data_IF_319462757855
#
_entry.id   IF_319462757855
#
_cell.length_a   1.000
_cell.length_b   1.000
_cell.length_c   1.000
_cell.angle_alpha   90.00
_cell.angle_beta   90.00
_cell.angle_gamma   90.00
#
_symmetry.space_group_name_H-M   'P 1'
#
loop_
_entity.id
_entity.type
_entity.pdbx_description
1 polymer ?
#
# COMPACT_ATOMS: atom_id res chain seq x y z
N UNK A 1 -29.80 43.90 28.78
CA UNK A 1 -29.93 42.70 28.64
C UNK A 1 -29.73 41.37 27.79
N UNK A 2 -29.71 42.19 26.53
CA UNK A 2 -29.64 41.09 25.30
C UNK A 2 -28.01 41.05 24.87
N UNK A 3 -27.31 41.69 24.93
CA UNK A 3 -25.83 41.80 24.42
C UNK A 3 -24.70 41.25 25.26
N UNK A 4 -24.92 41.10 26.97
CA UNK A 4 -24.47 40.15 27.90
C UNK A 4 -24.47 38.85 27.63
N UNK A 5 -25.79 38.40 27.54
CA UNK A 5 -26.04 37.27 27.05
C UNK A 5 -25.52 36.81 25.57
N UNK A 6 -25.30 37.52 24.54
CA UNK A 6 -24.62 36.85 23.35
C UNK A 6 -23.14 36.91 23.62
N UNK A 7 -22.56 37.66 24.36
CA UNK A 7 -20.86 37.84 24.32
C UNK A 7 -21.14 36.55 25.32
N UNK A 8 -21.40 35.81 26.40
CA UNK A 8 -21.29 34.94 27.02
C UNK A 8 -21.82 33.79 26.62
N UNK A 9 -22.85 33.47 25.44
CA UNK A 9 -22.87 32.21 24.51
C UNK A 9 -22.08 32.20 23.77
N UNK A 10 -20.95 33.35 22.87
CA UNK A 10 -20.04 33.50 22.17
C UNK A 10 -18.83 32.66 22.50
N UNK A 11 -18.61 32.64 23.60
CA UNK A 11 -17.47 32.73 24.58
C UNK A 11 -17.49 31.67 24.84
N UNK A 12 -18.92 30.98 25.44
CA UNK A 12 -18.71 29.23 25.83
C UNK A 12 -18.66 28.70 24.76
N UNK A 13 -19.16 29.20 23.28
CA UNK A 13 -19.14 28.22 21.89
C UNK A 13 -17.91 28.34 21.94
N UNK A 14 -16.74 29.41 21.29
CA UNK A 14 -15.31 29.41 21.55
C UNK A 14 -14.54 28.43 22.76
N UNK A 15 -15.24 28.65 23.82
CA UNK A 15 -14.36 27.37 25.28
C UNK A 15 -14.53 25.90 24.69
N UNK A 16 -15.93 25.74 24.22
CA UNK A 16 -16.33 24.43 23.73
C UNK A 16 -15.44 24.21 22.86
N UNK A 17 -15.26 24.96 21.63
CA UNK A 17 -15.01 24.81 20.48
C UNK A 17 -13.09 24.57 20.70
N UNK A 18 -12.38 25.27 21.28
CA UNK A 18 -11.25 25.33 22.17
C UNK A 18 -11.09 23.98 23.48
N UNK A 19 -12.12 23.40 23.89
CA UNK A 19 -11.58 22.59 24.78
C UNK A 19 -12.17 21.20 23.79
N UNK A 20 -12.93 21.24 22.81
CA UNK A 20 -13.15 19.95 21.85
C UNK A 20 -11.32 19.76 21.34
N UNK A 21 -10.95 20.95 20.85
CA UNK A 21 -9.53 20.90 20.62
C UNK A 21 -8.55 19.82 21.29
N UNK A 22 -8.60 20.54 22.31
CA UNK A 22 -8.24 20.04 23.64
C UNK A 22 -8.13 18.53 23.84
N UNK A 23 -9.38 17.99 24.02
CA UNK A 23 -9.52 16.82 24.29
C UNK A 23 -9.44 15.66 23.88
N UNK A 24 -9.33 16.09 22.43
CA UNK A 24 -9.52 15.33 20.82
C UNK A 24 -8.12 15.57 20.46
N UNK A 25 -6.80 15.69 20.85
CA UNK A 25 -5.66 15.70 19.78
C UNK A 25 -5.09 13.84 19.90
N UNK A 26 -5.34 13.52 18.59
CA UNK A 26 -5.30 12.65 17.92
C UNK A 26 -3.55 12.16 17.89
N UNK A 27 -3.43 11.34 18.88
CA UNK A 27 -1.44 11.14 19.38
C UNK A 27 -0.81 10.97 17.52
N UNK A 28 0.02 11.96 17.56
CA UNK A 28 1.00 11.78 16.64
C UNK A 28 2.19 10.46 16.74
N UNK A 29 2.38 10.20 15.54
CA UNK A 29 3.60 8.67 15.46
C UNK A 29 5.07 9.37 16.43
N UNK A 30 4.93 8.27 17.21
CA UNK A 30 6.95 8.41 18.25
C UNK A 30 7.48 7.17 17.62
N UNK A 31 8.15 7.40 16.65
CA UNK A 31 9.54 6.68 16.22
C UNK A 31 10.37 6.38 17.41
N UNK A 32 10.25 4.56 17.58
CA UNK A 32 11.34 4.38 18.53
C UNK A 32 12.22 3.22 18.10
N UNK A 33 13.40 2.86 18.58
CA UNK A 33 14.45 1.88 18.11
C UNK A 33 13.59 0.44 18.60
N UNK A 34 12.99 -0.05 18.03
CA UNK A 34 12.40 -1.24 17.97
C UNK A 34 12.68 -2.57 16.93
N UNK A 35 12.66 -3.95 17.00
CA UNK A 35 12.69 -4.69 15.83
C UNK A 35 11.37 -4.95 15.25
N UNK A 36 11.48 -6.00 14.19
CA UNK A 36 9.89 -6.10 13.72
C UNK A 36 9.35 -7.52 14.99
N UNK A 37 8.29 -7.30 14.95
CA UNK A 37 7.62 -8.71 15.74
C UNK A 37 7.70 -9.79 15.65
N UNK A 38 8.21 -10.23 14.31
CA UNK A 38 8.41 -11.79 13.90
C UNK A 38 9.84 -11.96 14.27
N UNK A 39 10.76 -10.93 14.15
CA UNK A 39 12.24 -11.21 14.53
C UNK A 39 12.16 -11.63 16.26
N UNK A 40 11.67 -10.41 16.96
CA UNK A 40 11.37 -10.92 18.48
C UNK A 40 11.03 -12.18 18.64
N UNK A 41 9.70 -12.53 17.92
CA UNK A 41 8.72 -13.72 18.00
C UNK A 41 9.58 -15.16 18.07
N UNK A 42 10.62 -14.92 16.95
CA UNK A 42 11.62 -15.99 16.20
C UNK A 42 12.50 -16.62 17.63
N UNK A 43 12.68 -15.46 18.69
CA UNK A 43 13.46 -16.08 19.76
C UNK A 43 13.16 -17.19 20.66
N UNK A 44 11.62 -17.11 20.75
CA UNK A 44 10.63 -18.37 21.18
C UNK A 44 11.05 -19.42 20.87
N UNK A 45 11.82 -20.49 20.98
CA UNK A 45 12.23 -21.86 20.56
C UNK A 45 11.06 -22.33 20.17
N UNK A 46 9.51 -22.23 20.18
CA UNK A 46 8.36 -23.05 19.52
C UNK A 46 7.95 -22.19 18.58
N UNK A 47 7.70 -20.77 18.35
CA UNK A 47 7.58 -19.83 17.38
C UNK A 47 8.54 -20.47 16.09
N UNK A 48 10.08 -20.31 16.47
CA UNK A 48 11.14 -20.61 15.98
C UNK A 48 11.10 -21.64 14.85
N UNK A 49 10.33 -23.17 15.93
CA UNK A 49 9.85 -24.35 14.90
C UNK A 49 9.17 -24.39 14.38
N UNK A 50 7.91 -23.56 14.79
CA UNK A 50 7.17 -23.34 13.51
C UNK A 50 7.55 -22.82 11.98
N UNK A 51 8.37 -21.63 12.49
CA UNK A 51 8.20 -20.66 11.02
C UNK A 51 9.64 -22.20 10.57
N UNK A 52 10.39 -22.91 11.02
CA UNK A 52 10.82 -23.95 10.41
C UNK A 52 10.50 -24.61 9.73
N UNK A 53 9.02 -25.43 10.03
CA UNK A 53 7.74 -26.36 9.75
C UNK A 53 7.61 -25.45 8.46
N UNK A 54 7.14 -24.65 8.37
CA UNK A 54 6.99 -23.69 7.02
C UNK A 54 8.27 -23.36 6.17
N UNK A 55 9.54 -23.13 6.51
CA UNK A 55 10.39 -22.99 5.90
C UNK A 55 10.74 -24.20 5.24
N UNK A 56 10.46 -25.51 5.49
CA UNK A 56 10.84 -26.73 5.25
C UNK A 56 9.91 -27.23 4.52
N UNK A 57 8.35 -26.53 4.39
CA UNK A 57 7.85 -26.69 3.65
C UNK A 57 7.90 -26.80 2.66
N UNK A 58 8.11 -25.03 2.15
CA UNK A 58 8.26 -24.08 1.18
C UNK A 58 9.40 -24.77 0.55
N UNK A 59 10.79 -25.04 1.18
CA UNK A 59 11.87 -25.59 0.27
C UNK A 59 11.26 -27.07 -0.19
N UNK A 60 10.63 -27.18 0.44
CA UNK A 60 10.33 -28.73 -0.25
C UNK A 60 9.21 -28.51 -1.48
N UNK A 61 8.53 -27.27 -1.20
CA UNK A 61 7.97 -27.37 -2.57
C UNK A 61 8.46 -27.07 -3.69
N UNK A 62 9.63 -26.17 -3.52
CA UNK A 62 10.65 -26.15 -4.32
C UNK A 62 11.47 -27.14 -5.37
N UNK A 63 12.02 -28.32 -3.85
CA UNK A 63 12.46 -29.33 -4.32
C UNK A 63 11.57 -30.42 -5.38
N UNK A 64 10.00 -29.97 -4.83
CA UNK A 64 8.92 -31.12 -5.32
C UNK A 64 9.15 -30.70 -7.04
N UNK A 65 9.05 -29.17 -7.40
CA UNK A 65 8.83 -28.95 -8.32
C UNK A 65 9.99 -29.24 -9.35
N UNK A 66 11.36 -29.10 -9.20
CA UNK A 66 12.38 -29.41 -9.80
C UNK A 66 12.58 -30.99 -9.46
N UNK A 67 12.16 -31.70 -8.72
CA UNK A 67 11.99 -32.93 -9.46
C UNK A 67 10.74 -33.43 -10.23
N UNK A 68 9.68 -32.71 -10.18
CA UNK A 68 8.48 -32.75 -11.36
C UNK A 68 8.85 -32.46 -13.04
N UNK A 69 9.63 -31.14 -12.58
CA UNK A 69 9.92 -30.41 -13.91
C UNK A 69 10.99 -31.22 -14.72
N UNK A 70 12.02 -32.02 -13.69
CA UNK A 70 12.84 -32.87 -14.80
C UNK A 70 11.81 -34.17 -15.21
N UNK A 71 11.60 -35.02 -14.26
CA UNK A 71 10.66 -36.00 -14.90
C UNK A 71 9.94 -35.55 -15.75
N UNK A 72 9.18 -34.57 -16.09
CA UNK A 72 8.47 -34.86 -17.05
C UNK A 72 8.59 -34.14 -18.15
N UNK A 73 9.37 -32.83 -18.20
CA UNK A 73 10.23 -32.44 -19.07
C UNK A 73 11.63 -32.49 -19.49
N UNK A 74 12.55 -33.57 -18.83
CA UNK A 74 13.59 -33.39 -18.72
C UNK A 74 14.54 -32.30 -18.25
N UNK A 75 13.65 -30.87 -18.22
CA UNK A 75 14.62 -29.68 -17.41
C UNK A 75 14.05 -29.33 -16.75
N UNK A 76 14.94 -28.58 -15.61
CA UNK A 76 14.76 -28.15 -14.50
C UNK A 76 14.42 -26.26 -14.48
N UNK A 77 12.87 -26.27 -14.92
CA UNK A 77 12.51 -25.05 -15.23
C UNK A 77 12.17 -24.21 -14.19
N UNK A 78 12.06 -24.67 -12.83
CA UNK A 78 11.60 -24.36 -11.87
C UNK A 78 10.90 -22.85 -11.55
N UNK A 79 9.62 -22.77 -12.64
CA UNK A 79 8.42 -21.71 -12.85
C UNK A 79 9.48 -20.50 -13.07
N UNK A 80 11.06 -20.69 -13.28
CA UNK A 80 11.51 -19.41 -13.57
C UNK A 80 11.14 -18.50 -14.96
N UNK A 81 10.31 -19.74 -16.33
CA UNK A 81 9.73 -18.82 -17.33
C UNK A 81 8.57 -18.06 -16.95
N UNK A 82 8.06 -18.58 -15.88
CA UNK A 82 6.65 -17.32 -15.10
C UNK A 82 7.26 -16.23 -14.78
N UNK A 83 8.62 -16.33 -13.81
CA UNK A 83 9.71 -14.69 -13.34
C UNK A 83 9.88 -14.33 -14.59
N UNK A 84 10.37 -15.06 -15.64
CA UNK A 84 10.67 -14.02 -17.28
C UNK A 84 9.46 -13.83 -17.64
N UNK A 85 8.40 -14.30 -18.07
CA UNK A 85 7.23 -13.74 -18.60
C UNK A 85 6.68 -12.78 -17.79
N UNK A 86 6.70 -12.58 -16.50
CA UNK A 86 6.24 -11.40 -15.67
C UNK A 86 7.11 -10.29 -15.14
N UNK A 87 8.05 -10.58 -15.61
CA UNK A 87 9.32 -9.47 -15.79
C UNK A 87 9.46 -9.11 -17.38
N UNK A 88 8.78 -9.34 -18.06
CA UNK A 88 8.89 -9.17 -19.55
C UNK A 88 9.44 -7.50 -19.54
N UNK A 89 9.97 -6.74 -20.34
CA UNK A 89 10.06 -5.48 -20.44
C UNK A 89 10.17 -4.51 -19.08
N UNK A 90 10.85 -5.20 -18.84
CA UNK A 90 11.85 -4.52 -17.31
C UNK A 90 12.51 -3.72 -17.93
N UNK A 91 13.20 -3.34 -19.25
CA UNK A 91 13.63 -2.44 -19.06
C UNK A 91 13.56 -1.26 -19.49
N UNK A 92 11.79 -1.08 -19.80
CA UNK A 92 11.26 -0.11 -19.78
C UNK A 92 10.28 0.00 -18.85
N UNK A 93 10.85 -0.68 -17.84
CA UNK A 93 9.87 -0.10 -16.18
C UNK A 93 10.50 0.41 -15.56
N UNK A 94 12.60 0.65 -15.73
CA UNK A 94 13.35 0.49 -14.90
C UNK A 94 13.47 2.40 -15.46
N UNK A 95 13.38 2.56 -16.57
CA UNK A 95 13.32 4.10 -17.03
C UNK A 95 12.23 5.06 -16.73
N UNK A 96 11.14 4.35 -16.44
CA UNK A 96 9.77 5.01 -16.00
C UNK A 96 9.97 5.24 -14.73
N UNK A 97 10.75 4.25 -13.88
CA UNK A 97 10.66 4.48 -12.46
C UNK A 97 11.70 5.65 -12.56
N UNK A 98 12.67 5.84 -12.89
CA UNK A 98 13.94 7.08 -12.72
C UNK A 98 13.07 8.23 -13.31
N UNK A 99 11.97 7.85 -14.15
CA UNK A 99 11.34 9.28 -14.41
C UNK A 99 10.47 9.98 -13.30
N UNK A 100 9.65 8.75 -12.68
CA UNK A 100 9.16 9.02 -11.67
C UNK A 100 10.02 9.53 -10.22
N UNK A 101 10.64 8.94 -10.32
CA UNK A 101 12.15 9.32 -9.00
C UNK A 101 12.29 11.31 -9.33
N UNK A 102 13.03 11.41 -10.44
CA UNK A 102 12.74 12.27 -11.41
C UNK A 102 11.77 13.86 -10.97
N UNK A 103 10.91 13.59 -11.48
CA UNK A 103 9.07 14.36 -10.79
C UNK A 103 9.57 14.56 -9.42
N UNK A 104 9.54 13.43 -8.50
CA UNK A 104 9.19 13.75 -7.13
C UNK A 104 10.67 14.31 -6.44
N UNK A 105 11.80 14.40 -7.41
CA UNK A 105 12.58 15.18 -6.93
C UNK A 105 12.59 16.76 -6.82
N UNK A 106 12.04 16.82 -8.41
CA UNK A 106 11.05 18.41 -8.95
C UNK A 106 10.23 18.65 -8.21
N UNK A 107 9.62 18.06 -7.59
CA UNK A 107 8.12 18.23 -6.84
C UNK A 107 9.12 19.07 -5.37
N UNK A 108 9.75 18.23 -4.87
CA UNK A 108 10.87 18.39 -3.13
C UNK A 108 11.27 19.85 -3.81
N UNK A 109 12.29 19.71 -4.69
CA UNK A 109 12.83 21.25 -5.30
C UNK A 109 11.75 22.71 -5.10
N UNK A 110 10.36 22.26 -6.10
CA UNK A 110 10.01 23.33 -6.27
C UNK A 110 8.61 23.72 -4.74
N UNK A 111 9.16 23.01 -3.98
CA UNK A 111 8.61 23.05 -2.42
C UNK A 111 9.35 23.80 -1.95
N UNK A 112 10.68 23.52 -1.81
CA UNK A 112 12.44 24.34 -1.17
C UNK A 112 11.89 25.69 -1.72
N UNK A 113 12.00 26.07 -2.85
CA UNK A 113 11.37 27.37 -3.56
C UNK A 113 10.90 28.11 -3.21
N UNK A 114 9.34 27.91 -3.50
CA UNK A 114 8.21 28.17 -2.28
C UNK A 114 8.58 28.73 -1.36
N UNK A 115 8.98 27.59 -0.30
CA UNK A 115 9.20 27.90 0.89
C UNK A 115 10.25 29.11 0.80
N UNK A 116 11.79 29.26 0.77
CA UNK A 116 12.37 30.43 0.22
C UNK A 116 11.99 31.74 -0.17
N UNK A 117 11.23 31.63 -1.05
CA UNK A 117 10.80 32.84 -1.96
C UNK A 117 9.70 33.69 -0.57
N UNK A 118 8.82 32.46 0.21
CA UNK A 118 7.70 33.17 1.30
C UNK A 118 8.28 33.49 2.41
N UNK A 119 9.22 32.90 2.78
CA UNK A 119 9.92 33.85 4.15
C UNK A 119 10.47 35.03 3.81
N UNK A 120 11.21 35.15 2.58
CA UNK A 120 11.89 36.07 2.25
C UNK A 120 11.00 37.13 1.87
N UNK A 121 9.44 36.63 1.40
CA UNK A 121 8.30 38.24 1.13
C UNK A 121 8.08 38.01 2.63
N UNK A 122 7.68 37.42 3.64
CA UNK A 122 7.34 37.47 4.35
C UNK A 122 8.06 39.23 5.91
N UNK A 123 8.78 38.74 5.75
CA UNK A 123 9.98 39.40 5.62
C UNK A 123 9.68 41.28 5.20
N UNK A 124 9.36 41.28 3.73
CA UNK A 124 9.19 42.57 2.79
C UNK A 124 7.36 43.15 3.05
N UNK A 125 6.70 42.48 3.95
CA UNK A 125 5.18 42.14 3.90
C UNK A 125 4.54 42.93 2.74
N UNK A 126 4.59 41.88 1.67
CA UNK A 126 4.24 41.65 0.50
C UNK A 126 2.86 40.70 0.13
N UNK A 127 1.93 40.74 1.27
CA UNK A 127 1.20 39.89 1.69
C UNK A 127 0.31 39.54 -0.06
N UNK A 128 -0.17 40.41 -0.84
CA UNK A 128 -1.21 39.89 -1.70
C UNK A 128 0.03 39.00 -2.99
N UNK A 129 1.55 38.95 -3.25
CA UNK A 129 2.07 38.15 -3.54
C UNK A 129 2.08 36.76 -2.91
N UNK A 130 2.27 36.69 -1.34
CA UNK A 130 2.27 35.74 -0.91
C UNK A 130 0.83 34.63 -1.33
N UNK A 131 -0.07 35.05 -0.90
CA UNK A 131 -1.19 34.34 -1.20
C UNK A 131 -1.30 33.65 -2.57
N UNK A 132 -0.97 34.19 -3.48
CA UNK A 132 -0.69 33.75 -4.67
C UNK A 132 -0.36 32.82 -5.29
N UNK A 133 1.30 32.76 -4.01
CA UNK A 133 2.40 31.88 -4.22
C UNK A 133 1.53 30.23 -3.37
N UNK A 134 0.64 30.83 -2.42
CA UNK A 134 0.45 29.77 -1.53
C UNK A 134 -0.88 29.15 -1.90
N UNK A 135 -1.58 29.65 -3.24
CA UNK A 135 -2.58 29.36 -3.93
C UNK A 135 -2.03 28.36 -4.81
N UNK A 136 -1.04 28.68 -5.30
CA UNK A 136 -0.75 28.19 -6.40
C UNK A 136 0.48 27.42 -6.02
N UNK A 137 0.80 27.14 -4.99
CA UNK A 137 1.15 25.40 -4.82
C UNK A 137 0.27 25.00 -4.44
N UNK A 138 -1.26 25.06 -3.65
CA UNK A 138 -2.39 24.67 -3.25
C UNK A 138 -2.83 24.01 -4.64
N UNK A 139 -3.03 24.54 -5.57
CA UNK A 139 -3.22 23.94 -6.80
C UNK A 139 -2.24 23.35 -7.91
N UNK A 140 -1.00 23.15 -7.53
CA UNK A 140 0.16 22.67 -8.38
C UNK A 140 0.10 20.92 -8.05
N UNK A 141 -0.26 20.98 -6.25
CA UNK A 141 0.23 19.50 -5.97
C UNK A 141 -0.64 18.86 -5.99
N UNK A 142 -2.17 18.81 -6.08
CA UNK A 142 -2.98 18.10 -6.62
C UNK A 142 -2.97 17.59 -7.81
N UNK A 143 -2.80 19.09 -8.50
CA UNK A 143 -2.70 18.65 -10.07
C UNK A 143 -1.15 17.71 -10.69
N UNK A 144 -0.39 17.58 -9.72
CA UNK A 144 0.54 16.59 -9.61
C UNK A 144 0.23 15.23 -9.59
N UNK A 145 -0.23 14.93 -8.35
CA UNK A 145 -0.87 13.71 -8.22
C UNK A 145 -1.86 13.01 -9.30
N UNK A 146 -2.97 14.27 -9.87
CA UNK A 146 -3.75 13.79 -10.89
C UNK A 146 -2.91 13.40 -12.17
N UNK A 147 -1.85 14.36 -12.79
CA UNK A 147 -1.08 14.06 -13.50
C UNK A 147 0.42 12.42 -13.15
N UNK A 148 0.27 12.29 -12.09
CA UNK A 148 0.87 11.18 -11.83
C UNK A 148 0.43 9.95 -11.72
N UNK A 149 -0.31 9.85 -11.29
CA UNK A 149 -1.77 8.75 -11.59
C UNK A 149 -1.58 8.32 -13.12
N UNK A 150 -2.26 9.33 -13.99
CA UNK A 150 -2.93 9.33 -15.16
C UNK A 150 -1.12 9.40 -15.84
N UNK A 151 -0.57 9.37 -16.48
CA UNK A 151 1.10 9.31 -16.90
C UNK A 151 1.46 7.59 -16.45
N UNK A 152 1.51 7.12 -15.27
CA UNK A 152 1.72 5.99 -15.01
C UNK A 152 0.77 5.24 -15.50
N UNK A 153 -0.34 5.47 -15.39
CA UNK A 153 -1.52 4.12 -16.25
C UNK A 153 -1.29 4.44 -17.74
N UNK A 154 -1.03 5.42 -17.96
CA UNK A 154 -0.88 6.03 -19.83
C UNK A 154 0.19 5.12 -20.13
N UNK A 155 1.66 5.25 -19.81
CA UNK A 155 2.64 4.36 -20.29
C UNK A 155 2.24 2.48 -19.57
N UNK A 156 2.22 2.36 -18.62
CA UNK A 156 2.03 0.63 -18.60
C UNK A 156 1.11 0.38 -19.47
N UNK A 157 0.08 1.19 -19.73
CA UNK A 157 -1.07 0.34 -21.07
C UNK A 157 -0.31 0.42 -22.30
N UNK A 158 0.29 1.81 -22.57
CA UNK A 158 0.52 2.03 -23.53
C UNK A 158 1.74 1.22 -24.21
N UNK A 159 2.85 0.56 -23.01
CA UNK A 159 3.63 -0.33 -23.89
C UNK A 159 3.60 -1.43 -23.26
N UNK A 160 2.28 -2.07 -23.01
CA UNK A 160 1.00 -3.29 -22.60
C UNK A 160 2.35 -3.80 -21.74
N UNK A 161 2.89 -3.36 -20.26
CA UNK A 161 3.61 -4.41 -19.56
C UNK A 161 2.92 -5.19 -18.70
N UNK A 162 3.82 -6.36 -18.75
CA UNK A 162 3.45 -7.61 -18.07
C UNK A 162 3.27 -7.43 -16.66
N UNK A 163 2.25 -8.17 -15.69
CA UNK A 163 1.80 -7.90 -14.15
C UNK A 163 2.89 -7.27 -13.54
N UNK A 164 4.23 -8.52 -13.65
CA UNK A 164 5.40 -7.79 -12.19
C UNK A 164 5.83 -6.70 -12.67
N UNK A 165 6.10 -6.75 -14.16
CA UNK A 165 6.64 -5.14 -14.66
C UNK A 165 5.88 -3.91 -14.42
N UNK A 166 4.24 -4.00 -14.60
CA UNK A 166 3.73 -2.82 -14.41
C UNK A 166 3.78 -2.80 -12.63
N UNK A 167 3.59 -3.44 -11.87
CA UNK A 167 3.47 -3.19 -10.52
C UNK A 167 4.41 -2.70 -9.79
N UNK A 168 5.79 -3.30 -10.26
CA UNK A 168 6.97 -2.08 -10.28
C UNK A 168 6.35 -0.62 -10.45
N UNK A 169 6.19 -0.26 -11.87
CA UNK A 169 5.85 1.10 -11.51
C UNK A 169 5.08 1.87 -11.17
N UNK A 170 3.90 1.33 -10.60
CA UNK A 170 2.29 1.80 -10.26
C UNK A 170 3.07 1.30 -9.06
N UNK A 171 3.07 0.73 -8.00
CA UNK A 171 3.45 0.61 -6.38
C UNK A 171 4.03 1.63 -6.25
N UNK A 172 5.46 1.64 -7.02
CA UNK A 172 6.82 2.97 -6.57
C UNK A 172 5.62 3.92 -6.87
N UNK A 173 5.21 4.03 -8.07
CA UNK A 173 4.46 5.40 -7.75
C UNK A 173 3.57 5.65 -7.05
N UNK A 174 2.85 4.92 -6.23
CA UNK A 174 1.88 5.51 -5.12
C UNK A 174 2.60 5.50 -4.18
N UNK A 175 3.98 4.92 -4.01
CA UNK A 175 4.37 4.95 -2.67
C UNK A 175 5.46 6.70 -2.55
N UNK A 176 6.02 6.97 -3.84
CA UNK A 176 6.36 8.15 -3.72
C UNK A 176 5.43 9.38 -4.08
N UNK A 177 4.33 9.21 -4.58
CA UNK A 177 3.24 10.39 -4.06
C UNK A 177 2.66 10.06 -2.85
N UNK A 178 3.04 9.24 -1.84
CA UNK A 178 2.17 8.77 -0.25
C UNK A 178 3.57 9.84 0.41
N UNK A 179 4.66 9.41 0.19
CA UNK A 179 6.30 10.13 0.24
C UNK A 179 6.03 11.54 0.61
N UNK A 180 5.68 11.92 -0.89
CA UNK A 180 5.62 13.34 -1.29
C UNK A 180 4.52 14.27 -0.69
N UNK A 181 3.30 13.68 -0.36
CA UNK A 181 2.40 14.20 0.57
C UNK A 181 2.63 14.39 1.71
N UNK A 182 3.23 13.12 2.69
CA UNK A 182 3.80 13.43 3.53
C UNK A 182 4.67 14.65 3.94
N UNK A 183 5.95 14.94 3.11
CA UNK A 183 6.95 15.60 3.09
C UNK A 183 6.22 17.23 3.09
N UNK A 184 5.45 17.56 2.47
CA UNK A 184 5.01 18.91 1.81
C UNK A 184 4.19 19.16 3.56
N UNK A 185 2.97 17.90 3.66
CA UNK A 185 1.92 18.43 4.71
C UNK A 185 2.82 17.89 6.12
N UNK A 186 3.74 17.68 6.20
CA UNK A 186 4.48 17.76 7.07
C UNK A 186 5.40 19.26 7.57
N UNK A 187 6.06 19.79 6.40
CA UNK A 187 7.15 20.79 6.47
C UNK A 187 5.95 22.09 6.05
N UNK A 188 5.21 22.00 5.07
CA UNK A 188 4.12 23.35 4.96
C UNK A 188 3.94 24.35 6.02
N UNK A 189 3.06 23.50 7.36
CA UNK A 189 2.29 24.35 8.23
C UNK A 189 3.45 25.36 8.91
N UNK A 190 4.54 24.62 9.08
CA UNK A 190 5.99 25.38 9.79
C UNK A 190 6.26 26.48 9.07
N UNK A 191 6.65 26.08 7.58
CA UNK A 191 7.07 27.49 6.75
C UNK A 191 5.50 28.53 6.99
N UNK A 192 4.35 28.39 7.00
CA UNK A 192 3.32 29.12 6.99
C UNK A 192 3.17 30.39 8.35
N UNK A 193 3.08 29.16 9.22
CA UNK A 193 3.31 29.65 10.94
C UNK A 193 4.38 30.27 11.14
N UNK A 194 5.56 30.81 10.62
CA UNK A 194 6.84 31.07 10.48
C UNK A 194 6.68 32.62 11.22
N UNK A 195 7.35 33.43 11.32
CA UNK A 195 7.19 34.79 11.90
C UNK A 195 8.81 35.58 11.86
N UNK A 196 9.04 36.76 11.76
CA UNK A 196 10.02 37.16 11.22
C UNK A 196 11.00 37.60 12.56
N UNK A 197 9.84 37.61 13.95
CA UNK A 197 10.73 38.12 14.90
C UNK A 197 10.84 36.84 16.14
N UNK A 198 11.01 35.50 15.57
CA UNK A 198 11.02 34.26 16.22
C UNK A 198 12.48 34.63 16.51
N UNK A 199 12.69 33.84 17.43
CA UNK A 199 14.52 33.57 18.18
C UNK A 199 14.65 32.46 17.61
N UNK A 200 14.76 31.70 17.44
CA UNK A 200 14.66 30.17 16.31
C UNK A 200 14.31 30.10 14.74
N UNK A 201 15.71 30.88 13.95
CA UNK A 201 15.67 30.63 12.93
C UNK A 201 14.71 29.14 12.04
N UNK A 202 13.80 29.20 11.12
CA UNK A 202 13.36 28.16 10.67
C UNK A 202 14.17 27.57 9.62
N UNK A 203 14.83 26.59 10.03
CA UNK A 203 15.62 25.34 9.48
C UNK A 203 14.52 24.87 8.26
N UNK A 204 14.85 25.10 7.43
CA UNK A 204 14.29 24.30 5.94
C UNK A 204 14.76 22.65 5.81
N UNK A 205 14.02 21.47 5.38
CA UNK A 205 14.80 20.64 5.26
C UNK A 205 16.02 20.34 4.13
N UNK A 206 16.90 19.77 4.22
CA UNK A 206 17.76 19.25 3.14
C UNK A 206 17.34 18.40 2.66
N UNK A 207 17.76 18.27 1.16
CA UNK A 207 18.27 17.51 0.42
C UNK A 207 18.85 15.71 0.94
N UNK A 208 19.68 15.77 1.97
CA UNK A 208 20.03 14.97 2.48
C UNK A 208 18.92 14.01 3.30
N UNK A 209 18.17 15.24 4.37
CA UNK A 209 17.14 14.23 4.99
C UNK A 209 15.79 13.63 4.13
N UNK A 210 15.72 14.55 2.87
CA UNK A 210 14.57 14.19 2.10
C UNK A 210 14.89 12.73 1.35
N UNK A 211 16.05 12.55 0.89
CA UNK A 211 17.04 11.55 0.36
C UNK A 211 16.76 10.15 1.40
N UNK A 212 17.28 10.24 2.35
CA UNK A 212 16.97 9.37 3.13
C UNK A 212 15.81 8.85 3.99
N UNK A 213 14.70 9.86 3.70
CA UNK A 213 13.61 9.18 3.82
C UNK A 213 12.59 8.88 2.74
N UNK A 214 12.86 9.08 1.66
CA UNK A 214 12.87 8.33 0.19
C UNK A 214 12.80 6.96 0.00
N UNK A 215 14.39 6.33 0.69
CA UNK A 215 14.28 5.06 0.55
C UNK A 215 13.89 4.41 2.62
N UNK A 216 13.52 5.28 3.19
CA UNK A 216 13.58 4.68 4.76
C UNK A 216 12.18 4.12 4.78
N UNK A 217 11.83 2.88 5.16
CA UNK A 217 10.69 1.99 4.53
C UNK A 217 9.15 2.36 6.07
N UNK A 218 9.66 3.76 5.79
CA UNK A 218 8.10 4.60 6.41
C UNK A 218 7.59 5.69 5.29
N UNK A 219 6.12 6.05 5.65
CA UNK A 219 5.52 7.07 4.80
C UNK A 219 5.29 7.88 5.48
N UNK A 220 6.06 8.32 6.35
CA UNK A 220 5.66 9.40 7.36
C UNK A 220 7.14 10.02 7.55
N UNK A 221 7.25 11.27 6.95
CA UNK A 221 7.79 12.23 7.32
C UNK A 221 8.67 12.94 8.37
N UNK A 222 10.08 13.12 9.03
CA UNK A 222 10.10 13.41 10.26
C UNK A 222 11.94 13.68 9.93
N UNK A 223 12.22 14.81 10.20
CA UNK A 223 13.53 15.70 10.29
C UNK A 223 14.46 14.42 10.71
N UNK A 224 14.29 13.53 11.73
CA UNK A 224 15.12 12.80 12.26
C UNK A 224 14.71 11.59 12.55
N UNK A 225 15.05 10.44 12.38
CA UNK A 225 14.58 9.31 12.69
C UNK A 225 15.38 8.41 13.38
N UNK A 226 15.21 7.38 14.24
CA UNK A 226 16.46 6.24 15.21
C UNK A 226 17.18 5.58 14.24
N UNK A 227 18.38 5.45 14.56
CA UNK A 227 19.13 4.96 13.52
C UNK A 227 19.65 3.93 14.16
N UNK A 228 20.29 2.85 13.90
CA UNK A 228 20.96 1.84 14.36
C UNK A 228 22.62 2.61 14.50
N UNK A 229 23.26 1.95 14.62
CA UNK A 229 24.73 2.40 15.07
C UNK A 229 25.34 1.63 13.63
N UNK A 230 25.19 0.39 13.35
CA UNK A 230 26.03 -0.30 11.64
C UNK A 230 25.06 -1.08 11.16
N UNK A 231 25.68 -1.24 10.08
CA UNK A 231 24.84 -1.99 9.46
C UNK A 231 25.35 -3.65 9.39
N UNK A 232 24.39 -4.27 9.84
CA UNK A 232 24.42 -6.30 9.56
C UNK A 232 24.35 -6.94 8.26
N UNK A 233 25.89 -6.57 7.83
CA UNK A 233 25.82 -7.63 6.34
C UNK A 233 25.15 -8.93 6.21
N UNK A 234 25.48 -9.20 7.39
CA UNK A 234 24.63 -10.97 7.47
C UNK A 234 23.39 -11.10 7.47
N UNK A 235 22.43 -10.24 8.29
CA UNK A 235 21.57 -9.90 7.97
C UNK A 235 20.25 -9.67 6.92
N UNK A 236 21.20 -8.37 6.47
CA UNK A 236 21.06 -7.75 4.83
C UNK A 236 21.16 -9.26 4.10
N UNK A 237 21.84 -10.02 4.05
CA UNK A 237 22.19 -11.19 2.86
C UNK A 237 20.79 -12.26 3.28
N UNK A 238 20.63 -12.50 4.11
CA UNK A 238 19.84 -13.86 5.02
C UNK A 238 18.33 -12.93 4.56
N UNK A 239 18.46 -11.55 4.28
CA UNK A 239 16.51 -11.26 4.03
C UNK A 239 16.48 -11.07 2.97
N UNK A 240 17.63 -10.91 1.97
CA UNK A 240 17.77 -10.57 0.62
C UNK A 240 17.45 -12.07 -0.01
N UNK A 241 18.24 -13.15 0.91
CA UNK A 241 17.75 -14.42 0.56
C UNK A 241 16.25 -15.56 0.50
N UNK A 242 15.80 -14.82 1.65
CA UNK A 242 14.55 -14.79 2.30
C UNK A 242 13.21 -14.06 1.29
N UNK A 243 13.44 -12.81 0.93
CA UNK A 243 13.37 -12.34 -0.16
C UNK A 243 12.70 -13.60 -1.56
N UNK A 244 14.10 -13.90 -2.03
CA UNK A 244 14.48 -14.34 -3.02
C UNK A 244 13.42 -15.68 -3.16
N UNK A 245 13.32 -15.81 -2.00
CA UNK A 245 12.63 -17.38 -2.09
C UNK A 245 11.44 -17.61 -1.91
N UNK A 246 10.58 -16.23 -1.26
CA UNK A 246 9.53 -16.05 -0.91
C UNK A 246 8.65 -15.98 -2.18
N UNK A 247 9.45 -15.19 -3.49
CA UNK A 247 9.46 -15.03 -4.49
C UNK A 247 9.28 -16.35 -5.56
N UNK A 248 9.74 -17.03 -5.16
CA UNK A 248 9.84 -18.59 -5.99
C UNK A 248 8.81 -19.41 -5.74
N UNK A 249 8.50 -19.42 -4.28
CA UNK A 249 7.27 -20.18 -3.88
C UNK A 249 5.86 -19.26 -4.22
N UNK A 250 6.20 -17.98 -4.11
CA UNK A 250 4.69 -17.18 -5.29
C UNK A 250 4.66 -17.88 -6.19
N UNK A 251 5.94 -17.82 -7.12
CA UNK A 251 5.90 -18.28 -8.75
C UNK A 251 5.50 -19.76 -8.73
N UNK A 252 5.69 -20.96 -7.58
CA UNK A 252 5.32 -22.28 -7.46
C UNK A 252 3.68 -21.92 -7.74
N UNK A 253 3.14 -21.61 -6.42
CA UNK A 253 1.98 -21.75 -5.99
C UNK A 253 0.40 -21.02 -6.89
N UNK A 254 1.67 -19.94 -8.20
CA UNK A 254 0.57 -19.34 -9.50
C UNK A 254 0.67 -20.60 -10.50
N UNK A 255 1.77 -21.46 -10.25
CA UNK A 255 2.40 -21.98 -11.63
C UNK A 255 1.47 -23.73 -11.56
N UNK A 256 1.37 -23.79 -9.99
CA UNK A 256 0.71 -25.11 -9.77
C UNK A 256 -0.33 -25.52 -9.03
N UNK A 257 -1.20 -24.41 -8.61
CA UNK A 257 -2.13 -24.68 -7.42
C UNK A 257 -2.79 -23.75 -8.37
N UNK A 258 -2.50 -22.80 -9.14
CA UNK A 258 -3.58 -21.90 -9.62
C UNK A 258 -3.76 -22.21 -11.45
N UNK A 259 -2.50 -22.21 -11.78
CA UNK A 259 -2.70 -22.27 -13.62
C UNK A 259 -3.52 -23.53 -14.26
N UNK A 260 -3.27 -25.19 -13.30
CA UNK A 260 -4.02 -25.52 -14.05
C UNK A 260 -5.26 -25.78 -14.01
N UNK A 261 -6.31 -24.86 -13.02
CA UNK A 261 -7.59 -24.86 -13.02
C UNK A 261 -8.06 -23.75 -13.43
N UNK A 262 -7.21 -22.59 -14.39
CA UNK A 262 -7.87 -22.02 -15.47
C UNK A 262 -7.06 -21.48 -16.28
N UNK A 263 -6.33 -21.90 -16.63
CA UNK A 263 -5.19 -22.08 -18.18
C UNK A 263 -5.91 -22.40 -19.08
N UNK A 264 -7.75 -23.07 -19.23
CA UNK A 264 -8.27 -23.20 -20.59
C UNK A 264 -9.72 -22.31 -20.31
N UNK A 265 -9.33 -21.42 -19.51
CA UNK A 265 -10.65 -20.21 -18.91
C UNK A 265 -10.55 -19.78 -20.44
N UNK A 266 -11.77 -19.64 -21.08
CA UNK A 266 -11.93 -18.76 -21.98
C UNK A 266 -12.01 -19.98 -23.93
N UNK A 267 -11.70 -21.15 -23.94
CA UNK A 267 -11.88 -22.25 -24.38
C UNK A 267 -12.53 -23.27 -24.34
N UNK A 268 -13.32 -23.19 -22.63
CA UNK A 268 -14.77 -23.75 -22.64
C UNK A 268 -15.37 -22.77 -21.44
N UNK A 269 -16.79 -23.28 -21.84
CA UNK A 269 -17.55 -22.75 -20.77
C UNK A 269 -17.62 -23.28 -19.29
N UNK A 270 -17.52 -22.26 -18.18
CA UNK A 270 -17.79 -23.08 -17.09
C UNK A 270 -19.30 -22.54 -16.77
N UNK A 271 -19.92 -23.44 -15.65
CA UNK A 271 -20.99 -23.39 -14.91
C UNK A 271 -20.72 -22.62 -13.58
N UNK A 272 -22.15 -21.75 -13.43
CA UNK A 272 -21.68 -21.17 -12.04
C UNK A 272 -21.07 -21.85 -10.51
N UNK A 273 -21.98 -23.46 -10.52
CA UNK A 273 -21.32 -24.07 -9.45
C UNK A 273 -20.14 -24.41 -9.72
N UNK A 274 -19.52 -24.53 -11.17
CA UNK A 274 -18.40 -24.74 -11.42
C UNK A 274 -17.12 -23.56 -11.24
N UNK A 275 -17.61 -22.23 -10.62
CA UNK A 275 -17.04 -21.04 -10.49
C UNK A 275 -16.97 -21.30 -8.50
N UNK A 276 -18.30 -21.16 -8.66
CA UNK A 276 -18.40 -21.34 -7.03
C UNK A 276 -17.61 -22.40 -6.05
N UNK A 277 -17.11 -23.47 -6.83
CA UNK A 277 -16.77 -24.72 -6.42
C UNK A 277 -14.92 -24.15 -6.32
N UNK A 278 -14.94 -23.50 -7.26
CA UNK A 278 -13.23 -22.91 -7.86
C UNK A 278 -12.81 -22.01 -6.62
N UNK A 279 -14.05 -20.95 -6.47
CA UNK A 279 -13.66 -19.99 -5.35
C UNK A 279 -13.56 -20.48 -3.78
N UNK A 280 -13.89 -21.44 -3.46
CA UNK A 280 -13.90 -22.39 -2.52
C UNK A 280 -12.42 -23.14 -2.41
N UNK A 281 -11.99 -23.90 -3.79
CA UNK A 281 -11.01 -24.52 -3.54
C UNK A 281 -9.69 -23.92 -3.84
N UNK A 282 -9.80 -22.67 -4.20
CA UNK A 282 -9.01 -21.25 -4.66
C UNK A 282 -8.64 -20.66 -2.78
N UNK A 283 -9.38 -20.89 -1.67
CA UNK A 283 -9.28 -19.89 -0.74
C UNK A 283 -7.92 -20.72 0.03
N UNK A 284 -7.61 -21.53 0.08
CA UNK A 284 -6.09 -22.40 0.30
C UNK A 284 -5.09 -21.50 0.00
N UNK A 285 -4.74 -21.48 -1.59
CA UNK A 285 -3.74 -21.09 -2.32
C UNK A 285 -3.91 -19.76 -2.53
N UNK A 286 -5.24 -18.96 -2.20
CA UNK A 286 -5.48 -17.36 -2.17
C UNK A 286 -4.51 -16.85 -1.06
N UNK A 287 -4.83 -17.64 0.44
CA UNK A 287 -4.57 -17.17 1.68
C UNK A 287 -2.87 -17.51 1.74
N UNK A 288 -2.64 -18.56 1.22
CA UNK A 288 -0.86 -18.64 1.38
C UNK A 288 -0.42 -17.51 0.29
N UNK A 289 -0.90 -17.55 -1.22
CA UNK A 289 0.02 -16.20 -1.78
C UNK A 289 -0.14 -15.00 -0.88
N UNK A 290 -1.09 -14.60 0.08
CA UNK A 290 -1.32 -13.64 0.67
C UNK A 290 -0.42 -13.39 1.87
N UNK A 291 -0.18 -14.96 2.40
CA UNK A 291 0.85 -14.94 3.55
C UNK A 291 2.64 -14.62 3.31
N UNK A 292 2.60 -14.98 1.57
CA UNK A 292 3.46 -15.14 1.31
C UNK A 292 3.89 -13.71 0.78
N UNK A 293 2.71 -12.74 0.47
CA UNK A 293 2.94 -11.27 -0.01
C UNK A 293 3.25 -10.44 1.42
N UNK A 294 2.25 -10.62 2.17
CA UNK A 294 2.60 -10.03 3.63
C UNK A 294 4.31 -10.05 4.03
N UNK A 295 4.79 -11.68 4.23
CA UNK A 295 6.29 -11.85 4.72
C UNK A 295 7.62 -10.93 3.98
N UNK A 296 7.03 -11.73 2.64
CA UNK A 296 7.77 -10.47 1.52
C UNK A 296 7.74 -9.52 1.88
N UNK A 297 6.69 -8.23 1.46
CA UNK A 297 7.06 -6.58 1.44
C UNK A 297 7.48 -6.43 3.41
N UNK A 298 6.28 -6.86 4.28
CA UNK A 298 6.51 -6.02 5.39
C UNK A 298 7.20 -6.43 6.49
N UNK A 299 7.81 -7.94 5.64
CA UNK A 299 9.11 -8.44 6.78
C UNK A 299 10.04 -8.22 6.05
N UNK A 300 10.70 -9.06 5.54
CA UNK A 300 11.93 -9.86 4.69
C UNK A 300 12.20 -7.88 4.27
N UNK A 301 11.78 -7.82 3.00
CA UNK A 301 11.80 -6.60 2.21
C UNK A 301 11.83 -5.22 2.80
N UNK A 302 10.66 -5.12 3.80
CA UNK A 302 10.96 -3.54 4.73
C UNK A 302 12.26 -3.93 5.55
N UNK A 303 12.35 -5.01 6.15
CA UNK A 303 13.75 -5.20 7.05
C UNK A 303 14.91 -5.17 6.46
N UNK A 304 14.91 -5.71 4.80
CA UNK A 304 15.97 -5.43 4.14
C UNK A 304 16.14 -4.05 3.99
N UNK A 305 15.69 -3.04 3.65
CA UNK A 305 15.81 -2.13 3.35
C UNK A 305 16.04 -0.69 4.88
N UNK A 306 15.28 -1.44 6.09
CA UNK A 306 15.42 -0.65 7.30
C UNK A 306 17.13 -1.21 7.88
N UNK A 307 17.97 -2.30 7.71
CA UNK A 307 19.51 -2.63 8.23
C UNK A 307 19.65 -1.79 7.30
N UNK A 308 19.77 -1.70 5.56
CA UNK A 308 20.56 -0.89 4.67
C UNK A 308 20.51 0.43 4.87
N UNK A 309 19.40 0.99 5.60
CA UNK A 309 18.94 2.83 5.38
C UNK A 309 19.83 3.05 7.34
N UNK A 310 19.91 1.82 7.69
CA UNK A 310 20.19 2.33 9.52
C UNK A 310 18.81 2.60 10.25
N UNK A 311 17.81 2.51 9.92
CA UNK A 311 16.35 2.83 10.15
C UNK A 311 16.04 1.39 11.64
N UNK A 312 15.89 2.70 12.57
CA UNK A 312 15.39 1.82 13.64
C UNK A 312 14.07 1.55 14.18
N UNK A 313 13.12 2.42 13.74
CA UNK A 313 12.15 1.85 14.09
C UNK A 313 11.21 0.19 13.44
N UNK A 314 11.28 -0.59 13.52
CA UNK A 314 11.11 -1.96 12.37
C UNK A 314 9.61 -2.18 12.59
N UNK A 315 8.40 -1.73 13.01
CA UNK A 315 7.47 -1.50 13.50
C UNK A 315 6.57 -1.80 12.15
N UNK A 316 6.89 -2.51 11.39
CA UNK A 316 5.64 -2.27 10.10
C UNK A 316 4.65 -3.00 10.08
N UNK A 317 4.02 -4.07 10.87
CA UNK A 317 3.23 -4.49 11.17
C UNK A 317 3.03 -5.03 13.12
N UNK A 318 1.69 -5.48 13.53
CA UNK A 318 1.83 -5.71 14.74
C UNK A 318 1.19 -7.74 14.60
N UNK A 319 0.67 -8.02 15.53
CA UNK A 319 0.11 -9.39 15.85
C UNK A 319 -1.69 -9.39 14.63
N UNK A 320 -1.45 -8.79 13.59
CA UNK A 320 -2.69 -9.02 13.10
C UNK A 320 -3.40 -10.14 13.03
N UNK A 321 -2.58 -11.41 13.21
CA UNK A 321 -3.55 -12.57 12.86
C UNK A 321 -3.91 -13.36 14.70
N UNK A 322 -4.01 -12.37 15.53
CA UNK A 322 -4.85 -12.39 16.87
C UNK A 322 -6.49 -11.69 16.55
N UNK A 323 -6.35 -10.87 15.74
CA UNK A 323 -7.45 -9.90 15.72
C UNK A 323 -8.62 -10.94 15.14
N UNK A 324 -10.18 -10.45 15.85
CA UNK A 324 -11.17 -10.80 16.22
C UNK A 324 -11.69 -10.14 15.20
N UNK A 325 -11.89 -9.16 15.10
CA UNK A 325 -12.56 -7.78 14.00
C UNK A 325 -11.73 -6.91 12.82
N UNK A 326 -12.25 -7.01 11.99
CA UNK A 326 -11.73 -6.49 10.61
C UNK A 326 -11.04 -5.16 10.28
N UNK A 327 -11.94 -4.03 11.73
CA UNK A 327 -11.31 -3.34 12.39
C UNK A 327 -9.52 -2.90 13.19
N UNK A 328 -9.74 -4.04 13.98
CA UNK A 328 -8.60 -4.11 14.56
C UNK A 328 -7.22 -5.03 13.34
N UNK A 329 -7.82 -5.71 12.64
CA UNK A 329 -7.01 -6.28 11.40
C UNK A 329 -5.83 -4.87 10.61
N UNK A 330 -7.23 -3.92 10.02
CA UNK A 330 -6.88 -3.25 9.29
C UNK A 330 -5.56 -2.26 9.88
N UNK A 331 -5.44 -1.66 11.11
CA UNK A 331 -4.75 -1.21 11.42
C UNK A 331 -3.29 -1.73 12.13
N UNK A 332 -3.40 -3.11 12.36
CA UNK A 332 -2.03 -3.68 12.68
C UNK A 332 -1.52 -5.03 11.78
N UNK A 333 -2.45 -5.11 10.43
CA UNK A 333 -1.90 -5.82 8.90
C UNK A 333 -0.35 -4.66 9.01
N UNK A 334 -0.70 -3.46 7.97
CA UNK A 334 0.26 -2.52 7.32
C UNK A 334 0.28 -1.25 7.97
N UNK A 335 1.36 -1.31 8.58
CA UNK A 335 1.42 0.00 10.10
C UNK A 335 1.71 1.32 8.99
N UNK A 336 2.20 0.86 8.06
CA UNK A 336 3.11 1.46 7.38
C UNK A 336 2.33 2.38 6.68
N UNK A 337 1.09 2.08 5.90
CA UNK A 337 -0.19 2.77 4.79
C UNK A 337 -0.69 2.77 6.08
N UNK A 338 -1.25 2.28 7.28
CA UNK A 338 -2.21 2.58 8.21
C UNK A 338 -1.95 3.68 8.96
N UNK A 339 -0.75 4.27 9.68
CA UNK A 339 -0.11 5.87 10.00
C UNK A 339 -0.07 6.44 9.18
N UNK A 340 -0.22 6.71 7.63
CA UNK A 340 -0.10 7.27 6.39
C UNK A 340 -1.32 7.95 6.52
N UNK A 341 -2.70 6.92 6.28
CA UNK A 341 -3.86 7.12 6.01
C UNK A 341 -4.37 7.37 7.36
N UNK A 342 -3.89 7.40 8.62
CA UNK A 342 -4.40 7.59 9.64
C UNK A 342 -4.02 9.22 10.02
N UNK A 343 -2.60 9.02 9.66
CA UNK A 343 -2.17 10.82 9.86
C UNK A 343 -2.51 11.89 8.85
N UNK A 344 -2.75 11.50 7.37
CA UNK A 344 -3.07 12.38 6.33
C UNK A 344 -4.55 12.45 6.39
N UNK A 345 -5.15 11.32 5.98
CA UNK A 345 -6.55 11.39 5.24
C UNK A 345 -7.59 11.60 6.60
N UNK A 346 -7.50 10.71 7.20
CA UNK A 346 -8.44 10.50 8.69
C UNK A 346 -8.27 11.66 9.81
N UNK A 347 -7.17 12.46 10.00
CA UNK A 347 -7.04 13.15 11.21
C UNK A 347 -7.41 14.69 10.22
N UNK A 348 -6.83 14.84 8.88
CA UNK A 348 -7.30 16.07 8.08
C UNK A 348 -8.43 15.61 7.88
N UNK A 349 -9.37 15.09 7.64
CA UNK A 349 -10.64 14.96 6.93
C UNK A 349 -11.77 15.38 8.61
N UNK A 350 -11.21 14.39 10.02
CA UNK A 350 -11.96 14.86 10.90
C UNK A 350 -11.36 16.50 11.11
N UNK A 351 -10.19 16.61 11.67
CA UNK A 351 -9.94 18.13 11.68
C UNK A 351 -11.01 19.07 11.03
N UNK A 352 -10.94 18.95 9.54
CA UNK A 352 -11.27 20.00 8.68
C UNK A 352 -12.34 20.11 7.61
N UNK A 353 -12.35 18.79 6.96
CA UNK A 353 -13.56 18.45 6.08
C UNK A 353 -15.25 17.72 6.70
N UNK A 354 -14.94 17.10 8.10
CA UNK A 354 -16.14 16.28 8.87
C UNK A 354 -16.16 16.15 10.37
N UNK A 355 -15.96 18.06 10.88
CA UNK A 355 -15.40 18.09 12.42
C UNK A 355 -16.04 17.04 12.84
N UNK A 356 -15.14 16.72 13.96
CA UNK A 356 -16.23 16.14 14.92
C UNK A 356 -17.07 14.38 14.57
N UNK A 357 -16.85 14.25 13.00
CA UNK A 357 -17.69 12.87 12.84
C UNK A 357 -16.75 11.81 12.65
N UNK A 358 -16.26 11.17 12.92
CA UNK A 358 -15.57 9.78 13.47
C UNK A 358 -15.83 8.84 11.97
N UNK A 359 -17.34 8.53 11.70
CA UNK A 359 -17.84 7.45 10.77
C UNK A 359 -17.35 8.20 9.62
N UNK A 360 -17.54 9.05 8.83
CA UNK A 360 -17.48 9.93 7.77
C UNK A 360 -15.98 9.77 7.61
N UNK A 361 -15.30 10.36 8.25
CA UNK A 361 -13.61 10.21 8.36
C UNK A 361 -13.04 9.29 8.11
N UNK A 362 -14.07 7.85 8.60
CA UNK A 362 -13.42 6.58 8.21
C UNK A 362 -13.93 5.65 7.11
N UNK A 363 -15.03 6.30 6.40
CA UNK A 363 -15.34 5.93 5.25
C UNK A 363 -14.57 6.53 4.35
N UNK A 364 -14.40 7.99 4.26
CA UNK A 364 -13.19 8.46 3.81
C UNK A 364 -11.89 7.94 3.05
N UNK A 365 -11.49 7.40 4.65
CA UNK A 365 -10.35 6.62 4.39
C UNK A 365 -10.83 5.13 3.86
N UNK A 366 -11.62 4.35 3.99
CA UNK A 366 -11.73 3.27 3.14
C UNK A 366 -12.64 3.65 1.76
N UNK A 367 -13.08 4.44 1.38
CA UNK A 367 -13.27 4.73 -0.30
C UNK A 367 -12.31 5.15 -1.13
N UNK A 368 -11.11 5.88 -0.22
CA UNK A 368 -9.49 6.23 -1.36
C UNK A 368 -8.74 5.19 -0.94
N UNK A 369 -8.44 4.57 0.13
CA UNK A 369 -8.38 2.84 -0.08
C UNK A 369 -8.93 2.35 -1.00
N UNK A 370 -9.86 1.98 -1.73
CA UNK A 370 -10.77 0.99 -2.05
C UNK A 370 -10.42 1.36 -3.69
N UNK A 371 -10.43 2.92 -3.98
CA UNK A 371 -9.93 2.97 -5.57
C UNK A 371 -8.58 3.21 -5.71
N UNK A 372 -7.43 3.35 -4.93
CA UNK A 372 -6.25 2.90 -4.86
C UNK A 372 -5.92 1.57 -5.31
N UNK A 373 -6.39 0.71 -4.40
CA UNK A 373 -6.45 -1.04 -4.89
C UNK A 373 -7.01 -1.44 -6.02
N UNK A 374 -7.68 -0.89 -6.12
CA UNK A 374 -8.85 -1.00 -7.88
C UNK A 374 -8.03 -0.25 -8.90
N UNK A 375 -7.14 0.61 -8.65
CA UNK A 375 -6.43 1.61 -9.48
C UNK A 375 -4.91 0.66 -9.80
N UNK A 376 -4.68 0.33 -8.99
CA UNK A 376 -3.39 -0.88 -8.82
C UNK A 376 -3.88 -2.08 -9.05
N UNK A 377 -5.08 -2.85 -8.74
CA UNK A 377 -5.13 -4.20 -9.44
C UNK A 377 -5.26 -4.09 -11.26
N UNK A 378 -6.31 -2.84 -11.73
CA UNK A 378 -6.50 -2.73 -13.13
C UNK A 378 -5.40 -2.28 -14.10
N UNK A 379 -4.42 -1.56 -13.45
CA UNK A 379 -2.86 -1.29 -14.71
C UNK A 379 -2.15 -2.33 -14.23
N UNK A 380 -1.94 -3.18 -12.84
CA UNK A 380 -1.36 -4.03 -12.66
C UNK A 380 -1.75 -5.31 -13.91
N UNK A 381 -2.78 -5.86 -14.28
CA UNK A 381 -3.59 -6.54 -14.83
C UNK A 381 -3.67 -6.25 -16.18
N UNK A 382 -3.77 -5.40 -16.44
CA UNK A 382 -4.42 -4.42 -17.89
C UNK A 382 -5.77 -4.66 -18.10
N UNK A 383 -6.37 -4.82 -17.39
CA UNK A 383 -8.26 -4.82 -17.36
C UNK A 383 -8.91 -4.24 -16.16
N UNK A 384 -9.76 -3.34 -16.67
CA UNK A 384 -10.75 -3.18 -15.18
C UNK A 384 -11.79 -4.19 -14.94
N UNK A 385 -11.76 -4.42 -13.59
CA UNK A 385 -12.50 -5.38 -12.86
C UNK A 385 -12.54 -4.74 -11.44
N UNK A 386 -13.66 -4.18 -10.94
CA UNK A 386 -13.80 -3.53 -9.26
C UNK A 386 -14.26 -4.55 -8.53
N UNK A 387 -13.42 -5.79 -8.21
CA UNK A 387 -13.57 -6.50 -7.29
C UNK A 387 -12.78 -5.75 -6.46
N UNK A 388 -11.42 -5.66 -6.05
CA UNK A 388 -11.14 -4.57 -4.85
C UNK A 388 -12.11 -4.00 -4.70
N UNK A 389 -12.31 -2.96 -5.23
CA UNK A 389 -12.69 -1.80 -4.75
C UNK A 389 -14.63 -2.30 -4.06
N UNK A 390 -14.96 -3.31 -4.34
CA UNK A 390 -16.44 -4.17 -4.00
C UNK A 390 -16.15 -4.92 -2.57
N UNK A 391 -14.56 -5.33 -2.50
CA UNK A 391 -14.67 -6.00 -1.14
C UNK A 391 -14.28 -5.22 -0.42
N UNK A 392 -13.71 -3.88 -0.31
CA UNK A 392 -13.18 -2.79 0.26
C UNK A 392 -14.28 -2.14 1.01
N UNK A 393 -15.04 -1.67 0.16
CA UNK A 393 -16.24 -0.71 0.17
C UNK A 393 -17.71 -1.32 0.85
N UNK A 394 -18.24 -2.57 -0.06
CA UNK A 394 -19.15 -3.33 1.00
C UNK A 394 -19.19 -4.65 1.86
N UNK A 395 -17.96 -5.00 1.90
CA UNK A 395 -17.38 -6.45 2.71
C UNK A 395 -16.72 -5.61 3.88
N UNK A 396 -15.59 -6.00 3.56
CA UNK A 396 -14.30 -5.70 4.39
C UNK A 396 -14.78 -4.35 5.09
N UNK A 397 -14.62 -2.74 4.52
CA UNK A 397 -15.02 -1.71 5.35
C UNK A 397 -16.60 -1.50 5.95
N UNK A 398 -17.54 -2.49 5.67
CA UNK A 398 -19.02 -2.15 7.00
C UNK A 398 -18.68 -2.95 7.72
N UNK A 399 -17.95 -4.40 7.62
CA UNK A 399 -17.21 -5.75 8.57
C UNK A 399 -16.12 -4.77 10.15
N UNK A 400 -15.53 -4.10 9.64
CA UNK A 400 -14.95 -3.12 10.65
C UNK A 400 -15.29 -2.76 11.52
N UNK A 401 -16.29 -1.74 11.08
CA UNK A 401 -17.60 -1.03 12.14
C UNK A 401 -18.27 -2.04 13.31
N UNK A 402 -18.15 -3.29 12.92
CA UNK A 402 -18.77 -4.40 13.95
C UNK A 402 -18.23 -4.71 14.68
N UNK A 403 -18.25 -4.82 16.28
CA UNK A 403 -17.76 -5.03 17.31
C UNK A 403 -17.94 -6.02 17.77
N UNK A 404 -16.68 -6.86 17.24
CA UNK A 404 -16.53 -8.93 17.73
C UNK A 404 -16.21 -8.95 18.75
N UNK A 405 -16.70 -9.67 20.09
CA UNK A 405 -15.53 -9.88 21.10
C UNK A 405 -15.24 -10.94 21.18
N UNK A 406 -13.86 -11.25 21.98
CA UNK A 406 -12.19 -11.59 21.67
C UNK A 406 -12.70 -13.01 22.61
N UNK A 407 -13.40 -13.95 21.57
CA UNK A 407 -13.38 -15.36 21.78
C UNK A 407 -12.29 -16.35 20.25
N UNK A 408 -11.53 -17.01 20.75
CA UNK A 408 -11.19 -18.16 19.82
C UNK A 408 -12.26 -18.11 18.69
N UNK A 409 -13.42 -18.26 18.72
CA UNK A 409 -14.16 -18.78 17.53
C UNK A 409 -14.52 -17.80 16.38
N UNK A 410 -14.21 -16.26 17.23
CA UNK A 410 -14.53 -15.06 15.89
C UNK A 410 -12.92 -15.03 15.69
N UNK A 411 -11.68 -15.67 15.97
CA UNK A 411 -10.66 -15.80 15.33
C UNK A 411 -10.21 -16.63 14.33
N UNK A 412 -11.06 -17.63 14.52
CA UNK A 412 -11.32 -19.05 13.26
C UNK A 412 -11.98 -18.01 12.72
N UNK A 413 -13.08 -17.38 12.52
CA UNK A 413 -14.22 -16.99 11.97
C UNK A 413 -13.59 -16.22 11.04
N UNK A 414 -12.65 -14.99 11.19
CA UNK A 414 -11.92 -14.41 10.54
C UNK A 414 -10.84 -14.75 9.60
N UNK A 415 -9.85 -15.85 9.87
CA UNK A 415 -9.02 -16.41 9.47
C UNK A 415 -9.91 -17.11 8.40
N UNK A 416 -11.43 -17.83 8.26
CA UNK A 416 -12.28 -18.41 6.80
C UNK A 416 -12.21 -17.26 6.22
N UNK A 417 -13.14 -16.17 6.64
CA UNK A 417 -13.44 -15.57 5.81
C UNK A 417 -12.40 -14.75 5.22
N UNK A 418 -10.87 -14.37 5.95
CA UNK A 418 -9.83 -14.20 5.17
C UNK A 418 -9.38 -14.58 3.86
N UNK A 419 -9.09 -15.99 3.97
CA UNK A 419 -9.02 -17.19 3.17
C UNK A 419 -10.04 -17.54 2.14
N UNK A 420 -11.28 -17.32 2.30
CA UNK A 420 -12.47 -17.30 1.23
C UNK A 420 -12.38 -16.17 0.61
N UNK A 421 -12.36 -14.79 0.80
CA UNK A 421 -12.27 -13.13 0.08
C UNK A 421 -10.80 -13.89 -0.38
N UNK A 422 -9.49 -14.22 0.07
CA UNK A 422 -8.75 -13.90 -0.72
C UNK A 422 -8.44 -14.80 -1.97
N UNK A 423 -8.87 -16.22 -1.51
CA UNK A 423 -9.24 -17.82 -3.07
C UNK A 423 -10.45 -16.48 -3.97
N UNK A 424 -11.66 -15.87 -3.52
CA UNK A 424 -12.70 -15.37 -4.45
C UNK A 424 -11.80 -14.40 -5.41
N UNK A 425 -10.64 -13.53 -4.73
CA UNK A 425 -9.88 -13.13 -6.05
C UNK A 425 -8.87 -13.09 -6.59
N UNK A 426 -8.20 -13.79 -6.06
CA UNK A 426 -7.54 -14.95 -6.94
C UNK A 426 -8.09 -15.62 -8.11
N UNK A 427 -9.34 -16.23 -7.50
CA UNK A 427 -10.20 -16.96 -8.68
C UNK A 427 -10.92 -16.01 -9.88
N UNK A 428 -11.70 -14.82 -9.91
CA UNK A 428 -11.99 -13.69 -10.31
C UNK A 428 -10.83 -12.88 -11.30
N UNK A 429 -10.20 -12.67 -10.53
CA UNK A 429 -9.29 -11.93 -11.44
C UNK A 429 -8.23 -12.97 -12.82
N UNK A 430 -7.73 -13.97 -11.93
CA UNK A 430 -7.43 -15.23 -12.92
C UNK A 430 -8.45 -15.47 -13.81
N UNK A 431 -9.65 -15.66 -13.59
CA UNK A 431 -10.73 -16.19 -14.58
C UNK A 431 -10.88 -14.91 -16.33
N UNK A 432 -10.65 -14.13 -15.73
CA UNK A 432 -10.79 -12.95 -16.63
C UNK A 432 -9.28 -12.49 -17.78
N UNK A 433 -8.27 -12.68 -16.34
CA UNK A 433 -6.92 -12.74 -16.83
C UNK A 433 -6.75 -13.89 -18.22
N UNK A 434 -6.75 -14.81 -18.01
CA UNK A 434 -7.23 -15.87 -18.79
C UNK A 434 -8.22 -15.44 -20.14
N UNK A 435 -9.14 -15.77 -19.56
CA UNK A 435 -10.59 -15.40 -20.39
C UNK A 435 -9.64 -14.04 -22.13
N UNK A 436 -9.34 -13.24 -21.28
CA UNK A 436 -8.41 -12.18 -22.64
C UNK A 436 -6.77 -13.10 -23.10
N UNK A 437 -6.59 -13.53 -22.57
CA UNK A 437 -5.23 -14.42 -22.83
C UNK A 437 -5.54 -15.54 -24.14
N UNK A 438 -6.61 -16.19 -23.54
CA UNK A 438 -6.75 -17.37 -24.47
C UNK A 438 -7.48 -16.64 -25.60
N UNK A 439 -8.35 -15.65 -25.75
CA UNK A 439 -9.17 -15.20 -26.81
C UNK A 439 -8.71 -13.87 -26.99
N UNK A 440 -7.58 -13.27 -27.53
CA UNK A 440 -7.44 -11.91 -27.90
C UNK A 440 -8.40 -11.59 -29.01
N UNK A 441 -8.41 -10.20 -28.71
CA UNK A 441 -9.22 -9.38 -29.95
C UNK A 441 -8.97 -8.84 -30.45
N UNK A 442 -8.64 -8.78 -32.08
CA UNK A 442 -7.73 -7.74 -32.78
C UNK A 442 -8.21 -6.65 -32.67
N UNK A 443 -8.99 -5.55 -32.40
CA UNK A 443 -9.18 -4.55 -32.58
C UNK A 443 -10.04 -4.06 -30.41
N UNK A 444 -8.78 -4.36 -30.00
CA UNK A 444 -9.16 -3.52 -28.46
C UNK A 444 -9.74 -2.57 -28.65
N UNK A 445 -11.27 -1.87 -28.11
CA UNK A 445 -12.11 -0.82 -27.90
C UNK A 445 -11.75 -0.46 -26.80
N UNK A 446 -11.62 1.19 -26.33
CA UNK A 446 -11.52 1.81 -25.03
C UNK A 446 -12.63 0.68 -24.29
N UNK A 447 -13.65 0.49 -24.81
CA UNK A 447 -14.98 -0.14 -24.08
C UNK A 447 -14.70 -1.62 -23.76
N UNK A 448 -13.98 -2.03 -24.71
CA UNK A 448 -13.46 -3.81 -23.84
C UNK A 448 -12.39 -3.88 -22.40
N UNK A 449 -12.06 -2.79 -22.84
CA UNK A 449 -10.97 -2.51 -21.11
C UNK A 449 -11.98 -2.39 -20.01
N UNK A 450 -12.83 -2.01 -20.30
CA UNK A 450 -14.07 -2.04 -19.38
C UNK A 450 -15.49 -3.20 -19.01
N UNK A 451 -15.59 -3.72 -20.09
CA UNK A 451 -16.12 -5.13 -20.33
C UNK A 451 -15.28 -6.17 -20.16
N UNK A 452 -15.80 -7.13 -18.50
CA UNK A 452 -15.34 -8.46 -18.36
C UNK A 452 -15.53 -9.54 -19.12
N UNK A 453 -14.65 -10.06 -19.99
CA UNK A 453 -14.83 -10.66 -20.61
C UNK A 453 -15.18 -12.41 -20.23
N UNK A 454 -15.19 -12.70 -19.13
CA UNK A 454 -15.16 -13.85 -18.02
C UNK A 454 -16.59 -14.14 -18.08
N UNK A 455 -17.51 -13.20 -18.34
CA UNK A 455 -19.39 -13.82 -18.14
C UNK A 455 -19.82 -13.78 -19.90
N UNK A 456 -18.85 -14.57 -20.41
CA UNK A 456 -19.21 -14.93 -21.82
C UNK A 456 -18.89 -16.02 -21.86
N UNK A 457 -17.95 -16.63 -20.65
CA UNK A 457 -18.10 -18.39 -20.87
C UNK A 457 -18.35 -18.62 -18.98
N UNK A 458 -19.49 -18.12 -18.96
CA UNK A 458 -20.07 -18.42 -17.46
C UNK A 458 -21.30 -19.18 -18.08
N UNK A 459 -22.14 -20.23 -18.09
CA UNK A 459 -23.28 -20.58 -17.55
C UNK A 459 -24.05 -21.07 -16.82
N UNK A 460 -25.13 -20.72 -16.57
CA UNK A 460 -26.37 -21.09 -15.69
C UNK A 460 -26.58 -22.57 -15.13
#
# INVERSE_FOLDING_TARGET
MTEETNNTHLERTKIKKFLFRKEYKLSDKKFEIRNSLLTDLFENPHISTVYHLFAAILVGLIVNTIAHDLLTTGNAKLGFQLILLSFNKIYIAIPIWFLECFFTYLCYKCFILWAKQRISLCVNANFNYIKIMDYTLFCCVPLYYGLAFKVSSYLTTTFQLPPASSAIVIFEMVRMLMKTHSFIRENAPKVLNYKPNDEDPLELPEFSRFFYFFFAPTLIYRDEYPRTTHIRWNYVFKKLGESICVVLNMCYVIERLIRPTFNTFGERTFTVKEMILCICNMSFAGMLLKLLMFYFILHSWSNLFAEITRFGDRKFYSDWWISTSYGEYFRTWNILVGDWLFTYIYRDTYQFIVPGNKTMAKVVVFVISAVVHEWLMCYMLGFFLPLMFFFFLFLSGPASFVKVPKYNIFNVLFWYFLAFGSGAMVCVYTMEFYARVNRPVENDTFKDFFVPRMFNYITY
#
